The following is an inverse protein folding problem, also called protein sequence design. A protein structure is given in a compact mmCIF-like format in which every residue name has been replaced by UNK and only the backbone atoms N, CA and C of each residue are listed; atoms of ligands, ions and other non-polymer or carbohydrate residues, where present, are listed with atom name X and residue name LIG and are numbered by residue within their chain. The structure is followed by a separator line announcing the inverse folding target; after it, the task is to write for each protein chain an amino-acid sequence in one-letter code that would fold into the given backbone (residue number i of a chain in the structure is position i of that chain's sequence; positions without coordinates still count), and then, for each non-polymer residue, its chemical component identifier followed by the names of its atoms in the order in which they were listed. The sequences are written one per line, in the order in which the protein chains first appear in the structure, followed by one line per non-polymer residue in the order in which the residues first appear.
data_IF_274345595270
#
_entry.id   IF_274345595270
#
_cell.length_a   1.000
_cell.length_b   1.000
_cell.length_c   1.000
_cell.angle_alpha   90.00
_cell.angle_beta   90.00
_cell.angle_gamma   90.00
#
_symmetry.space_group_name_H-M   'P 1'
#
loop_
_entity.id
_entity.type
_entity.pdbx_description
1 polymer ?
#
# COMPACT_ATOMS: atom_id res chain seq x y z
N UNK A 1 20.84 52.46 -5.92
CA UNK A 1 20.44 51.01 -6.40
C UNK A 1 19.77 50.06 -5.15
N UNK A 2 18.34 49.88 -5.91
CA UNK A 2 17.38 49.19 -4.61
C UNK A 2 17.74 47.82 -5.35
N UNK A 3 17.94 46.76 -4.21
CA UNK A 3 18.57 45.64 -3.70
C UNK A 3 16.54 44.81 -3.38
N UNK A 4 15.98 44.22 -4.69
CA UNK A 4 14.41 43.93 -4.51
C UNK A 4 14.90 42.19 -4.03
N UNK A 5 15.08 42.05 -2.76
CA UNK A 5 14.80 40.66 -2.09
C UNK A 5 13.28 40.32 -2.60
N UNK A 6 13.79 38.95 -3.60
CA UNK A 6 12.88 38.03 -3.75
C UNK A 6 12.22 37.38 -2.80
N UNK A 7 11.08 37.27 -1.49
CA UNK A 7 11.00 36.07 -0.67
C UNK A 7 10.53 34.84 -1.94
N UNK A 8 11.18 33.53 -1.49
CA UNK A 8 10.78 32.43 -2.02
C UNK A 8 10.01 31.91 -1.02
N UNK A 9 8.14 31.89 -1.49
CA UNK A 9 7.14 31.34 -0.39
C UNK A 9 7.59 29.81 -0.97
N UNK A 10 8.30 28.74 -0.36
CA UNK A 10 8.20 27.03 -0.50
C UNK A 10 6.73 27.19 -0.16
N UNK A 11 5.84 26.62 -1.02
CA UNK A 11 4.69 26.07 -0.55
C UNK A 11 5.10 24.97 -0.61
N UNK A 12 5.01 23.52 1.10
CA UNK A 12 5.21 22.49 1.20
C UNK A 12 3.74 21.95 0.99
N UNK A 13 3.92 21.45 0.40
CA UNK A 13 2.68 20.80 -0.79
C UNK A 13 2.64 19.60 -0.09
N UNK A 14 1.32 19.69 1.03
CA UNK A 14 1.18 18.35 1.46
C UNK A 14 0.27 17.57 1.18
N UNK A 15 0.84 16.40 -0.08
CA UNK A 15 0.50 15.19 -0.40
C UNK A 15 -0.86 14.93 0.23
N UNK A 16 -1.80 15.34 -0.15
CA UNK A 16 -3.28 14.28 0.51
C UNK A 16 -3.29 12.86 -0.01
N UNK A 17 -3.72 12.09 0.40
CA UNK A 17 -3.59 10.09 0.32
C UNK A 17 -5.19 10.39 -0.59
N UNK A 18 -5.87 11.37 -1.12
CA UNK A 18 -6.83 10.56 -2.22
C UNK A 18 -6.87 11.90 -3.36
N UNK A 19 -6.51 12.16 -4.33
CA UNK A 19 -7.05 12.84 -5.44
C UNK A 19 -9.00 12.03 -5.44
N UNK A 20 -9.81 13.52 -4.91
CA UNK A 20 -11.20 13.07 -5.40
C UNK A 20 -12.40 13.08 -4.01
N UNK A 21 -13.16 13.89 -3.99
CA UNK A 21 -14.71 14.18 -3.44
C UNK A 21 -14.69 14.38 -1.92
N UNK A 22 -14.76 15.98 -1.55
CA UNK A 22 -15.40 16.15 -0.68
C UNK A 22 -16.72 15.73 -0.49
N UNK A 23 -16.85 15.01 0.04
CA UNK A 23 -18.26 14.72 0.52
C UNK A 23 -18.14 15.13 2.34
N UNK A 24 -19.13 16.37 2.76
CA UNK A 24 -19.08 16.79 4.47
C UNK A 24 -19.89 15.66 4.99
N UNK A 25 -19.36 15.04 6.26
CA UNK A 25 -20.57 14.23 6.73
C UNK A 25 -19.59 13.12 7.82
N UNK A 26 -19.63 13.96 8.95
CA UNK A 26 -19.79 13.41 10.31
C UNK A 26 -18.20 13.04 11.09
N UNK A 27 -17.60 13.54 11.83
CA UNK A 27 -16.68 13.04 11.95
C UNK A 27 -16.73 11.65 13.01
N UNK A 28 -16.58 10.94 12.23
CA UNK A 28 -16.28 9.52 13.10
C UNK A 28 -15.21 8.97 12.72
N UNK A 29 -13.69 9.64 13.49
CA UNK A 29 -12.54 8.90 13.26
C UNK A 29 -12.48 7.17 13.09
N UNK A 30 -12.31 6.61 11.82
CA UNK A 30 -12.33 5.45 11.85
C UNK A 30 -10.95 4.54 12.30
N UNK A 31 -11.69 3.65 13.42
CA UNK A 31 -10.73 3.22 13.97
C UNK A 31 -9.55 2.02 13.24
N UNK A 32 -8.96 1.74 12.52
CA UNK A 32 -8.20 0.89 12.16
C UNK A 32 -7.93 0.31 12.45
N UNK A 33 -7.48 -1.63 12.18
CA UNK A 33 -6.68 -2.59 13.13
C UNK A 33 -5.52 -2.61 13.25
N UNK A 34 -4.26 -1.89 13.52
CA UNK A 34 -3.35 -2.12 13.60
C UNK A 34 -2.77 -3.70 13.16
N UNK A 35 -1.86 -3.38 11.72
CA UNK A 35 -1.74 -4.88 11.02
C UNK A 35 -0.14 -4.85 10.93
N UNK A 36 0.50 -3.90 11.66
CA UNK A 36 1.95 -4.27 11.56
C UNK A 36 2.34 -5.10 11.96
N UNK A 37 1.47 -6.44 12.78
CA UNK A 37 2.46 -7.05 13.15
C UNK A 37 3.09 -8.30 12.64
N UNK A 38 3.08 -7.92 11.26
CA UNK A 38 4.06 -9.18 10.14
C UNK A 38 4.94 -8.57 9.55
N UNK A 39 6.02 -9.40 9.70
CA UNK A 39 7.00 -8.89 9.54
C UNK A 39 7.68 -8.92 7.73
N UNK A 40 6.95 -7.95 6.88
CA UNK A 40 7.28 -7.36 5.71
C UNK A 40 7.87 -6.79 5.45
N UNK A 41 8.29 -6.59 4.27
CA UNK A 41 9.15 -5.88 3.62
C UNK A 41 9.19 -5.97 2.26
N UNK A 42 9.00 -4.88 1.63
CA UNK A 42 9.94 -4.31 0.08
C UNK A 42 11.29 -3.88 0.07
N UNK A 43 11.88 -4.88 -1.26
CA UNK A 43 13.28 -4.45 -1.78
C UNK A 43 13.05 -4.21 -3.38
N UNK A 44 13.70 -3.17 -3.50
CA UNK A 44 13.54 -2.40 -4.95
C UNK A 44 14.93 -2.63 -5.42
N UNK A 45 15.59 -2.82 -6.26
CA UNK A 45 16.97 -3.17 -6.31
C UNK A 45 18.06 -3.04 -5.50
N UNK A 46 17.63 -4.17 -4.27
CA UNK A 46 18.78 -4.61 -3.68
C UNK A 46 18.62 -3.55 -2.24
N UNK A 47 17.78 -2.51 -2.14
CA UNK A 47 17.33 -1.33 -1.01
C UNK A 47 16.10 -2.19 -0.08
N UNK A 48 16.01 -2.20 0.62
CA UNK A 48 14.74 -2.75 1.46
C UNK A 48 14.46 -1.57 2.35
N UNK A 49 13.03 -2.33 2.75
CA UNK A 49 12.29 -0.95 3.31
C UNK A 49 11.23 -1.80 4.35
N UNK A 50 11.28 -1.39 5.74
CA UNK A 50 9.89 -2.19 6.08
C UNK A 50 8.90 -1.32 6.85
N UNK A 51 7.63 -1.72 7.41
CA UNK A 51 6.49 -0.84 7.74
C UNK A 51 7.46 -0.32 9.08
N UNK A 52 7.61 -0.97 10.07
CA UNK A 52 8.55 -0.38 11.42
C UNK A 52 9.54 0.80 11.41
N UNK A 53 10.93 0.16 10.52
CA UNK A 53 11.49 1.14 10.70
C UNK A 53 11.57 2.31 9.51
N UNK A 54 11.05 2.05 8.71
CA UNK A 54 11.07 3.72 7.87
C UNK A 54 11.55 3.66 7.13
N UNK A 55 12.62 4.98 5.88
CA UNK A 55 13.11 4.18 5.00
C UNK A 55 12.42 4.18 3.88
N UNK A 56 13.24 4.22 2.63
CA UNK A 56 12.48 3.92 1.10
C UNK A 56 13.65 3.20 0.49
N UNK A 57 13.05 1.89 -0.06
CA UNK A 57 13.55 1.42 -1.29
C UNK A 57 13.61 1.71 -2.21
N UNK A 58 15.00 1.87 -3.34
CA UNK A 58 14.92 2.90 -4.29
C UNK A 58 15.72 1.47 -5.48
N UNK A 59 15.25 2.04 -6.56
CA UNK A 59 15.95 2.06 -7.64
C UNK A 59 16.80 3.26 -8.57
N UNK A 60 16.76 3.84 -7.82
CA UNK A 60 17.61 5.50 -8.23
C UNK A 60 17.02 6.30 -9.34
N UNK A 61 15.16 5.80 -9.73
CA UNK A 61 14.50 6.39 -10.51
C UNK A 61 13.03 6.98 -10.00
N UNK A 62 12.88 5.97 -8.74
CA UNK A 62 11.36 5.28 -8.46
C UNK A 62 11.91 5.02 -6.70
N UNK A 63 11.41 5.37 -5.61
CA UNK A 63 11.67 4.77 -4.22
C UNK A 63 10.31 4.55 -3.75
N UNK A 64 10.00 3.21 -3.19
CA UNK A 64 9.17 2.98 -2.72
C UNK A 64 8.80 2.92 -1.16
N UNK A 65 8.11 2.91 -0.14
CA UNK A 65 8.05 3.44 1.14
C UNK A 65 6.99 2.79 2.16
N UNK A 66 6.80 2.27 2.97
CA UNK A 66 5.36 2.37 3.59
C UNK A 66 5.21 3.55 4.42
N UNK A 67 3.52 3.33 4.62
CA UNK A 67 3.12 4.65 5.02
C UNK A 67 2.99 4.09 6.66
N UNK A 68 3.86 4.70 8.05
CA UNK A 68 3.93 4.33 8.83
C UNK A 68 2.77 5.06 9.29
N UNK A 69 1.91 4.13 10.65
CA UNK A 69 0.94 4.75 11.71
C UNK A 69 -0.13 4.78 10.74
N UNK A 70 -1.48 3.77 11.47
CA UNK A 70 -2.46 3.47 11.02
C UNK A 70 -3.71 4.76 10.88
N UNK A 71 -3.53 6.03 10.87
CA UNK A 71 -4.34 6.71 11.00
C UNK A 71 -3.27 7.95 9.87
N UNK A 72 -1.93 7.44 9.52
CA UNK A 72 -1.46 8.06 8.01
C UNK A 72 -2.08 7.14 7.15
N UNK A 73 -1.92 5.87 7.14
CA UNK A 73 -2.05 4.59 6.50
C UNK A 73 -3.67 4.74 5.62
N UNK A 74 -4.23 5.29 6.32
CA UNK A 74 -5.64 5.57 5.94
C UNK A 74 -6.32 7.00 5.91
N UNK A 75 -5.62 8.11 5.77
CA UNK A 75 -5.61 9.63 5.36
C UNK A 75 -5.77 9.97 4.26
N UNK A 76 -6.72 10.39 4.06
CA UNK A 76 -7.70 11.01 2.97
C UNK A 76 -8.38 9.56 1.86
N UNK A 77 -8.64 8.48 2.60
CA UNK A 77 -9.39 7.70 1.94
C UNK A 77 -11.12 7.89 2.74
N UNK A 78 -11.99 7.21 1.86
CA UNK A 78 -13.33 7.46 2.14
C UNK A 78 -13.26 6.25 3.07
N UNK A 79 -14.58 6.11 3.92
CA UNK A 79 -14.60 5.81 5.16
C UNK A 79 -14.78 4.45 4.58
N UNK A 80 -15.67 4.17 3.48
CA UNK A 80 -16.04 2.87 3.04
C UNK A 80 -14.82 1.93 2.52
N UNK A 81 -13.75 2.66 2.13
CA UNK A 81 -12.48 1.77 2.00
C UNK A 81 -11.70 1.60 2.77
N UNK A 82 -11.82 2.66 4.32
CA UNK A 82 -11.18 2.23 6.11
C UNK A 82 -12.57 0.97 6.26
N UNK A 83 -13.06 1.25 6.14
CA UNK A 83 -14.02 -0.32 6.37
C UNK A 83 -13.55 -1.69 6.00
N UNK A 84 -13.47 -1.50 4.53
CA UNK A 84 -13.17 -2.55 3.72
C UNK A 84 -11.75 -3.17 4.48
N UNK A 85 -10.65 -1.87 4.04
CA UNK A 85 -9.44 -2.39 5.03
C UNK A 85 -9.03 -3.26 6.76
N UNK A 86 -10.13 -2.57 7.53
CA UNK A 86 -10.40 -3.18 8.55
C UNK A 86 -11.00 -4.39 8.61
N UNK A 87 -12.31 -4.41 7.68
CA UNK A 87 -12.76 -5.74 7.30
C UNK A 87 -11.88 -6.68 6.80
N UNK A 88 -10.52 -6.66 6.25
CA UNK A 88 -9.38 -7.56 5.87
C UNK A 88 -8.51 -7.72 6.80
N UNK A 89 -8.45 -7.48 7.19
CA UNK A 89 -7.35 -7.04 8.67
C UNK A 89 -7.93 -8.21 10.18
N UNK A 90 -9.33 -7.91 9.59
CA UNK A 90 -9.81 -8.94 10.79
C UNK A 90 -10.04 -10.51 10.36
N UNK A 91 -10.60 -10.83 8.86
CA UNK A 91 -11.26 -11.48 8.85
C UNK A 91 -10.18 -12.26 7.57
N UNK A 92 -8.69 -12.23 8.08
CA UNK A 92 -7.79 -12.87 7.20
C UNK A 92 -8.06 -14.35 6.78
N UNK A 93 -8.98 -15.22 7.26
CA UNK A 93 -9.03 -16.60 7.03
C UNK A 93 -10.62 -16.71 5.99
N UNK A 94 -11.24 -15.64 5.64
CA UNK A 94 -12.27 -15.32 4.24
C UNK A 94 -12.10 -14.19 4.36
N UNK A 95 -12.05 -13.58 2.91
CA UNK A 95 -12.59 -12.36 2.43
C UNK A 95 -13.45 -12.78 2.00
N UNK A 96 -14.38 -13.32 1.30
CA UNK A 96 -15.58 -13.37 0.68
C UNK A 96 -16.66 -12.09 0.61
N UNK A 97 -16.44 -11.36 2.18
CA UNK A 97 -17.15 -10.29 2.24
C UNK A 97 -16.72 -8.94 2.75
N UNK A 98 -15.48 -8.60 2.92
CA UNK A 98 -15.06 -7.60 3.06
C UNK A 98 -15.45 -6.15 2.61
N UNK A 99 -15.77 -6.32 1.50
CA UNK A 99 -16.60 -5.06 0.70
C UNK A 99 -15.95 -4.27 -0.38
N UNK A 100 -14.68 -5.03 -1.01
CA UNK A 100 -13.45 -4.84 -2.00
C UNK A 100 -14.64 -4.88 -3.37
N UNK A 101 -16.03 -5.08 -3.21
CA UNK A 101 -16.60 -5.24 -5.06
C UNK A 101 -15.87 -6.18 -5.83
N UNK A 102 -14.64 -6.78 -5.36
CA UNK A 102 -14.12 -8.11 -6.26
C UNK A 102 -14.76 -9.65 -5.81
N UNK A 103 -14.86 -10.63 -6.41
CA UNK A 103 -15.17 -11.26 -5.82
C UNK A 103 -14.07 -12.59 -5.31
N UNK A 104 -14.07 -12.63 -3.87
CA UNK A 104 -12.95 -12.77 -3.01
C UNK A 104 -13.44 -14.07 -2.55
N UNK A 105 -14.49 -15.02 -2.88
CA UNK A 105 -14.63 -16.10 -2.10
C UNK A 105 -13.78 -17.60 -2.15
N UNK A 106 -13.54 -17.95 -1.46
CA UNK A 106 -12.23 -19.09 -1.26
C UNK A 106 -10.55 -18.39 -0.78
N UNK A 107 -10.50 -16.67 -0.81
CA UNK A 107 -9.31 -16.41 -0.46
C UNK A 107 -8.92 -16.10 0.73
N UNK A 108 -7.90 -16.35 1.75
CA UNK A 108 -7.70 -15.65 2.31
C UNK A 108 -6.29 -14.94 2.31
N UNK A 109 -6.25 -13.98 3.31
CA UNK A 109 -4.72 -13.04 3.23
C UNK A 109 -3.69 -13.47 4.10
N UNK A 110 -2.77 -13.60 3.46
CA UNK A 110 -1.13 -13.60 3.94
C UNK A 110 -0.72 -12.79 5.32
N UNK A 111 -0.72 -11.87 5.20
CA UNK A 111 -0.44 -10.46 5.45
C UNK A 111 -1.78 -9.72 5.68
N UNK A 112 -1.65 -8.85 6.64
CA UNK A 112 -2.46 -7.67 6.57
C UNK A 112 -2.38 -6.05 5.94
N UNK A 113 -3.12 -5.38 5.76
CA UNK A 113 -3.43 -4.09 4.88
C UNK A 113 -2.05 -3.32 4.82
N UNK A 114 -0.95 -3.03 3.76
CA UNK A 114 -0.21 -2.17 4.22
C UNK A 114 0.03 -0.62 3.18
N UNK A 115 -0.46 0.58 3.54
CA UNK A 115 0.14 1.52 2.75
C UNK A 115 1.35 1.10 2.49
N UNK A 116 1.78 1.38 0.72
CA UNK A 116 2.75 1.96 0.23
C UNK A 116 2.53 3.36 -0.74
N UNK A 117 3.62 4.10 -0.75
CA UNK A 117 3.87 5.23 -1.50
C UNK A 117 4.64 4.93 -2.58
N UNK A 118 4.37 5.52 -3.56
CA UNK A 118 5.94 5.52 -4.54
C UNK A 118 6.15 7.05 -4.75
N UNK A 119 7.73 7.84 -5.38
CA UNK A 119 7.51 8.46 -5.61
C UNK A 119 9.12 8.48 -6.54
N UNK A 120 9.38 9.82 -6.79
CA UNK A 120 10.56 10.16 -7.37
C UNK A 120 11.29 10.00 -6.34
N UNK A 121 12.79 9.46 -7.22
CA UNK A 121 13.74 8.92 -6.24
C UNK A 121 14.60 10.18 -6.13
N UNK A 122 14.87 10.32 -4.43
CA UNK A 122 15.64 11.48 -4.00
C UNK A 122 14.07 13.00 -4.16
N UNK A 123 13.11 12.69 -4.17
CA UNK A 123 12.19 13.35 -3.78
C UNK A 123 11.06 12.96 -2.39
N UNK A 124 9.72 13.68 -2.41
CA UNK A 124 9.18 13.42 -1.75
C UNK A 124 7.46 13.29 -2.97
N UNK A 125 8.47 13.99 -4.10
CA UNK A 125 7.34 14.13 -4.91
C UNK A 125 6.23 12.39 -4.96
N UNK A 126 5.46 12.24 -5.36
CA UNK A 126 4.32 11.37 -5.50
C UNK A 126 4.62 11.11 -6.69
N UNK A 127 4.77 9.51 -7.42
CA UNK A 127 5.06 8.52 -8.85
C UNK A 127 4.25 8.09 -9.04
N UNK A 128 3.35 8.08 -10.06
CA UNK A 128 3.05 7.11 -10.70
C UNK A 128 3.63 6.50 -11.98
N UNK A 129 3.23 5.05 -12.12
CA UNK A 129 3.42 4.27 -12.93
C UNK A 129 3.78 3.00 -12.28
N UNK A 130 4.45 1.88 -13.42
CA UNK A 130 4.62 1.05 -13.15
C UNK A 130 5.91 0.44 -12.31
N UNK A 131 6.24 0.08 -11.02
CA UNK A 131 6.91 -0.59 -10.44
C UNK A 131 7.25 -1.64 -9.56
N UNK A 132 8.24 -2.14 -10.13
CA UNK A 132 8.37 -3.97 -10.04
C UNK A 132 9.06 -3.75 -8.27
N UNK A 133 8.46 -4.63 -7.93
CA UNK A 133 9.09 -4.87 -6.33
C UNK A 133 8.74 -6.27 -5.64
N UNK A 134 10.04 -6.31 -4.72
CA UNK A 134 10.04 -7.67 -3.97
C UNK A 134 9.46 -7.62 -2.59
N UNK A 135 8.27 -8.19 -2.58
CA UNK A 135 7.70 -8.22 -1.56
C UNK A 135 7.66 -9.73 -0.70
N UNK A 136 8.43 -9.24 0.99
CA UNK A 136 8.68 -10.48 1.49
C UNK A 136 7.46 -10.66 2.48
N UNK A 137 7.04 -11.49 2.29
CA UNK A 137 5.50 -12.32 2.76
C UNK A 137 6.11 -13.96 4.16
N UNK A 138 5.78 -13.69 5.78
CA UNK A 138 7.01 -14.32 6.09
C UNK A 138 5.90 -15.83 6.26
N UNK A 139 4.66 -15.77 5.98
CA UNK A 139 3.13 -16.79 6.17
C UNK A 139 3.43 -17.02 4.53
N UNK A 140 4.26 -16.61 3.76
CA UNK A 140 4.07 -17.35 2.35
C UNK A 140 5.01 -19.20 2.42
N UNK A 141 4.29 -20.42 2.03
CA UNK A 141 4.61 -21.45 2.58
C UNK A 141 4.31 -22.27 1.18
N UNK A 142 4.83 -23.46 0.78
CA UNK A 142 4.73 -23.97 -0.21
C UNK A 142 2.89 -24.74 -0.13
N UNK A 143 2.24 -25.35 -0.88
CA UNK A 143 1.18 -25.88 -1.12
C UNK A 143 -0.52 -24.46 -1.11
N UNK A 144 0.14 -23.73 -0.96
CA UNK A 144 -0.83 -22.51 -1.31
C UNK A 144 -1.26 -22.61 -2.56
N UNK A 145 -2.71 -22.03 -2.35
CA UNK A 145 -3.43 -22.03 -4.21
C UNK A 145 -2.87 -20.77 -5.17
N UNK A 146 -3.58 -20.19 -5.95
CA UNK A 146 -3.05 -19.04 -6.28
C UNK A 146 -2.71 -17.90 -5.37
N UNK A 147 -1.38 -17.38 -5.70
CA UNK A 147 -1.30 -16.58 -4.87
C UNK A 147 -1.44 -15.18 -5.06
N UNK A 148 -1.95 -14.10 -4.91
CA UNK A 148 -2.24 -13.12 -5.89
C UNK A 148 -2.12 -11.67 -4.76
N UNK A 149 -1.93 -10.26 -5.29
CA UNK A 149 -1.37 -9.23 -4.73
C UNK A 149 -3.19 -8.32 -4.62
N UNK A 150 -3.91 -8.06 -3.68
CA UNK A 150 -5.04 -7.26 -3.50
C UNK A 150 -4.40 -5.95 -3.64
N UNK A 151 -4.58 -5.43 -4.17
CA UNK A 151 -4.31 -4.00 -4.12
C UNK A 151 -5.98 -2.44 -4.62
N UNK A 152 -5.41 -2.17 -3.62
CA UNK A 152 -6.39 -0.40 -3.55
C UNK A 152 -5.37 0.52 -4.66
N UNK A 153 -5.71 0.96 -4.99
CA UNK A 153 -5.23 1.67 -6.25
C UNK A 153 -6.19 3.21 -5.79
N UNK A 154 -5.27 3.96 -5.14
CA UNK A 154 -5.55 5.68 -4.72
C UNK A 154 -5.78 5.84 -5.88
N UNK A 155 -5.64 6.30 -7.17
CA UNK A 155 -5.68 7.18 -7.41
C UNK A 155 -6.91 6.80 -8.71
N UNK A 156 -7.31 5.79 -8.84
CA UNK A 156 -8.67 5.15 -9.40
C UNK A 156 -9.85 4.35 -8.17
N UNK A 157 -9.35 4.74 -6.92
CA UNK A 157 -10.33 4.59 -6.06
C UNK A 157 -10.79 3.39 -5.95
N UNK A 158 -10.17 2.05 -6.79
CA UNK A 158 -10.50 0.97 -6.93
C UNK A 158 -9.72 0.04 -5.88
N UNK A 159 -10.38 -1.14 -5.41
CA UNK A 159 -9.54 -2.79 -5.50
C UNK A 159 -9.56 -3.53 -6.58
N UNK A 160 -8.54 -3.94 -6.63
CA UNK A 160 -7.73 -5.15 -8.13
C UNK A 160 -7.50 -6.07 -7.64
N UNK A 161 -7.16 -6.93 -8.37
CA UNK A 161 -6.20 -8.32 -8.16
C UNK A 161 -5.21 -7.95 -9.06
N UNK A 162 -3.84 -8.20 -8.41
CA UNK A 162 -2.75 -8.33 -9.29
C UNK A 162 -1.74 -9.58 -9.38
N UNK A 163 -1.72 -10.42 -10.21
CA UNK A 163 -1.32 -11.33 -10.49
C UNK A 163 0.42 -11.34 -10.54
N UNK A 164 0.85 -11.78 -9.45
CA UNK A 164 2.69 -11.81 -9.57
C UNK A 164 3.14 -11.74 -10.11
N UNK A 165 4.38 -11.75 -10.72
CA UNK A 165 5.06 -12.42 -12.09
C UNK A 165 6.43 -12.92 -11.36
N UNK A 166 6.16 -13.49 -10.19
CA UNK A 166 6.69 -14.74 -9.59
C UNK A 166 6.22 -14.82 -7.51
N UNK A 167 6.36 -16.25 -7.57
CA UNK A 167 6.18 -16.49 -6.44
C UNK A 167 7.30 -17.66 -6.06
N UNK A 168 7.93 -17.35 -4.70
CA UNK A 168 9.25 -17.93 -4.25
C UNK A 168 9.03 -18.17 -2.81
N UNK A 169 8.35 -19.50 -2.30
CA UNK A 169 8.23 -19.99 -1.50
C UNK A 169 9.47 -20.29 -0.19
N UNK A 170 10.47 -20.42 -1.16
CA UNK A 170 11.76 -20.61 -0.26
C UNK A 170 11.95 -19.22 0.15
N UNK A 171 12.42 -18.34 -0.43
CA UNK A 171 12.63 -17.13 0.11
C UNK A 171 11.50 -16.42 0.72
N UNK A 172 10.29 -17.01 0.45
CA UNK A 172 8.97 -16.06 0.77
C UNK A 172 8.70 -14.76 0.34
N UNK A 173 9.24 -14.68 -0.76
CA UNK A 173 9.22 -13.46 -1.66
C UNK A 173 8.40 -13.53 -2.77
N UNK A 174 7.38 -12.18 -3.22
CA UNK A 174 6.12 -11.92 -3.96
C UNK A 174 6.98 -11.17 -4.63
N UNK A 175 7.06 -11.27 -6.60
CA UNK A 175 7.73 -10.40 -7.18
C UNK A 175 6.28 -9.92 -7.60
N UNK A 176 5.94 -8.37 -7.65
CA UNK A 176 4.54 -7.66 -8.15
C UNK A 176 4.90 -6.63 -8.83
N UNK A 177 4.30 -6.12 -9.58
CA UNK A 177 4.35 -4.82 -10.35
C UNK A 177 3.16 -4.05 -9.99
N UNK A 178 3.59 -2.56 -9.42
CA UNK A 178 1.89 -1.87 -8.72
C UNK A 178 2.49 -0.40 -9.55
N UNK A 179 1.21 0.12 -9.76
CA UNK A 179 1.05 1.22 -11.26
C UNK A 179 1.61 2.20 -10.33
N UNK A 180 0.61 2.70 -8.57
CA UNK A 180 1.31 3.75 -8.24
C UNK A 180 0.98 3.53 -6.97
N UNK A 181 0.90 4.63 -5.76
CA UNK A 181 0.78 4.45 -4.57
C UNK A 181 -0.39 3.84 -4.14
N UNK A 182 -0.78 3.07 -3.26
CA UNK A 182 -2.04 2.32 -2.78
C UNK A 182 -2.04 1.95 -1.59
N UNK A 183 -2.83 0.80 -1.15
CA UNK A 183 -2.96 -0.42 -0.01
C UNK A 183 -2.82 -1.61 -0.63
N UNK A 184 -1.95 -2.35 0.18
CA UNK A 184 -1.15 -3.78 -0.65
C UNK A 184 -1.39 -5.12 0.98
N UNK A 185 -2.27 -5.84 0.15
CA UNK A 185 -1.96 -7.09 1.13
C UNK A 185 -1.96 -8.55 -0.01
N UNK A 186 -1.36 -9.86 0.60
CA UNK A 186 -1.12 -11.10 -0.35
C UNK A 186 -2.00 -11.36 0.40
N UNK A 187 -2.54 -12.49 -0.90
CA UNK A 187 -4.23 -12.81 -0.22
C UNK A 187 -3.61 -14.11 -1.47
N UNK A 188 -4.36 -15.80 -0.82
CA UNK A 188 -4.35 -16.66 -1.71
C UNK A 188 -5.73 -17.63 -2.14
N UNK A 189 -5.76 -18.27 -3.14
CA UNK A 189 -7.10 -19.13 -2.94
C UNK A 189 -6.64 -20.25 -2.22
N UNK A 190 -7.31 -20.95 -1.79
CA UNK A 190 -7.22 -22.35 -1.00
C UNK A 190 -8.00 -23.42 -2.28
#
# INVERSE_FOLDING_TARGET
MLFRSAALVLSQATTAFAAGSTSSGGSGRATVSATYADEVSITLNGNTTTPNYGGEASNGATSVAFVKGDTHAVAGLPNGIVDTINAINRNKADLANVGTGLDLKGYNALIGTHAIMTYQAGTKVEKTGDVSIDLYVPNLVDGLGDVEVLFYNNMTGRWQLIKPASVNTKTKVVTVTIPNSGTISVIYKK
#
